data_IF_700576859522
#
_entry.id   IF_700576859522
#
_cell.length_a   1.000
_cell.length_b   1.000
_cell.length_c   1.000
_cell.angle_alpha   90.00
_cell.angle_beta   90.00
_cell.angle_gamma   90.00
#
_symmetry.space_group_name_H-M   'P 1'
#
loop_
_entity.id
_entity.type
_entity.pdbx_description
1 polymer ?
#
# COMPACT_ATOMS: atom_id res chain seq x y z
N UNK A 1 23.56 17.73 -25.33
CA UNK A 1 24.72 16.98 -24.53
C UNK A 1 25.12 18.07 -23.31
N UNK A 2 25.15 18.13 -22.17
CA UNK A 2 25.97 19.13 -21.56
C UNK A 2 26.80 18.41 -19.95
N UNK A 3 27.94 18.92 -20.71
CA UNK A 3 29.10 18.47 -19.30
C UNK A 3 28.97 19.28 -18.00
N UNK A 4 28.79 18.88 -16.99
CA UNK A 4 28.79 19.83 -15.67
C UNK A 4 30.35 19.16 -14.79
N UNK A 5 31.22 20.19 -15.29
CA UNK A 5 32.27 20.53 -14.50
C UNK A 5 32.65 20.91 -12.99
N UNK A 6 32.70 19.02 -11.96
CA UNK A 6 32.75 19.76 -10.69
C UNK A 6 34.34 20.41 -10.43
N UNK A 7 34.18 21.92 -9.99
CA UNK A 7 35.35 22.69 -9.98
C UNK A 7 36.24 21.77 -8.42
N UNK A 8 37.22 22.40 -7.92
CA UNK A 8 38.12 22.09 -6.88
C UNK A 8 37.22 22.13 -5.31
N UNK A 9 36.62 23.18 -5.45
CA UNK A 9 35.96 23.72 -3.82
C UNK A 9 34.67 23.20 -3.61
N UNK A 10 34.00 22.16 -4.60
CA UNK A 10 32.92 21.43 -4.29
C UNK A 10 32.99 20.21 -3.42
N UNK A 11 32.65 20.04 -2.13
CA UNK A 11 33.18 19.37 -1.05
C UNK A 11 31.47 18.40 -1.09
N UNK A 12 30.18 19.24 -1.12
CA UNK A 12 29.17 18.46 -0.96
C UNK A 12 28.26 18.73 -2.16
N UNK A 13 27.67 17.77 -2.66
CA UNK A 13 26.11 17.69 -3.47
C UNK A 13 25.52 16.60 -2.87
N UNK A 14 24.22 17.30 -2.89
CA UNK A 14 22.68 16.93 -2.54
C UNK A 14 22.43 15.65 -3.20
N UNK A 15 21.54 15.02 -3.05
CA UNK A 15 21.07 13.51 -3.32
C UNK A 15 20.51 14.07 -4.62
N UNK A 16 19.47 14.54 -4.22
CA UNK A 16 18.60 15.36 -5.62
C UNK A 16 19.14 16.27 -6.21
N UNK A 17 20.34 16.86 -6.17
CA UNK A 17 21.32 17.52 -6.98
C UNK A 17 21.11 16.90 -8.74
N UNK A 18 20.79 17.54 -9.53
CA UNK A 18 20.78 17.29 -11.10
C UNK A 18 19.72 16.02 -11.35
N UNK A 19 18.60 15.63 -10.27
CA UNK A 19 17.67 14.97 -10.48
C UNK A 19 16.91 15.63 -11.66
N UNK A 20 16.62 14.60 -12.45
CA UNK A 20 15.76 14.57 -14.33
C UNK A 20 17.12 15.51 -15.03
N UNK A 21 18.02 15.90 -14.76
CA UNK A 21 18.72 16.81 -16.00
C UNK A 21 19.03 15.86 -17.35
N UNK A 22 18.40 15.34 -17.90
CA UNK A 22 18.51 14.25 -18.95
C UNK A 22 19.29 14.85 -19.78
N UNK A 23 19.74 16.06 -19.92
CA UNK A 23 20.85 16.87 -20.82
C UNK A 23 22.24 16.36 -20.31
N UNK A 24 22.26 16.02 -18.74
CA UNK A 24 23.71 15.55 -18.59
C UNK A 24 23.96 14.27 -18.57
N UNK A 25 24.97 14.18 -19.98
CA UNK A 25 25.29 12.81 -20.29
C UNK A 25 26.98 12.18 -19.58
N UNK A 26 27.23 12.93 -18.72
CA UNK A 26 28.77 13.20 -18.11
C UNK A 26 28.82 13.94 -16.98
N UNK A 27 29.59 13.62 -15.84
CA UNK A 27 30.72 14.77 -15.04
C UNK A 27 31.12 14.69 -15.50
N UNK A 28 32.54 15.91 -15.39
CA UNK A 28 34.02 16.14 -15.40
C UNK A 28 34.61 16.85 -14.47
N UNK A 29 35.72 16.50 -13.86
CA UNK A 29 36.11 16.70 -12.32
C UNK A 29 37.37 17.66 -13.09
N UNK A 30 37.47 18.54 -11.79
CA UNK A 30 38.75 19.79 -11.73
C UNK A 30 40.07 18.63 -11.59
N UNK A 31 40.79 19.06 -11.83
CA UNK A 31 42.34 18.06 -11.43
C UNK A 31 42.08 18.51 -9.74
N UNK A 32 42.18 19.73 -9.39
CA UNK A 32 41.83 20.09 -7.76
C UNK A 32 40.94 19.83 -6.98
N UNK A 33 39.64 18.61 -7.48
CA UNK A 33 39.30 18.22 -6.59
C UNK A 33 39.52 17.17 -6.08
N UNK A 34 39.63 16.33 -4.92
CA UNK A 34 39.90 15.46 -4.25
C UNK A 34 39.01 14.62 -3.62
N UNK A 35 37.85 15.31 -3.37
CA UNK A 35 36.67 15.02 -2.91
C UNK A 35 35.88 13.82 -3.41
N UNK A 36 35.88 13.77 -4.99
CA UNK A 36 35.19 12.61 -5.94
C UNK A 36 35.79 12.18 -6.94
N UNK A 37 35.25 10.82 -7.13
CA UNK A 37 35.67 10.45 -8.81
C UNK A 37 34.84 9.85 -9.50
N UNK A 38 35.28 9.99 -10.98
CA UNK A 38 34.37 9.69 -11.56
C UNK A 38 34.80 8.22 -12.61
N UNK A 39 33.49 7.69 -13.05
CA UNK A 39 34.26 6.54 -13.77
C UNK A 39 34.02 6.70 -14.75
N UNK A 40 34.65 6.03 -15.80
CA UNK A 40 34.12 5.57 -17.76
C UNK A 40 33.19 6.01 -18.02
N UNK A 41 31.79 5.62 -16.96
CA UNK A 41 30.52 6.26 -17.69
C UNK A 41 30.25 7.68 -17.29
N UNK A 42 31.61 8.46 -16.58
CA UNK A 42 30.72 9.84 -16.17
C UNK A 42 29.89 9.71 -14.81
N UNK A 43 29.95 8.39 -14.02
CA UNK A 43 29.21 8.90 -12.89
C UNK A 43 30.07 9.01 -11.89
N UNK A 44 29.71 10.05 -10.56
CA UNK A 44 30.43 10.69 -9.64
C UNK A 44 30.14 9.84 -8.56
N UNK A 45 31.57 9.34 -7.74
CA UNK A 45 31.91 8.62 -6.28
C UNK A 45 32.01 9.70 -5.63
N UNK A 46 32.03 9.68 -4.30
CA UNK A 46 32.79 9.70 -3.21
C UNK A 46 33.11 8.32 -2.53
N UNK A 47 34.27 8.23 -2.45
CA UNK A 47 34.73 6.61 -1.62
C UNK A 47 34.42 5.66 -2.32
N UNK A 48 33.34 4.96 -1.37
CA UNK A 48 32.06 3.67 -1.76
C UNK A 48 31.02 4.17 -2.57
N UNK A 49 30.99 4.80 -2.40
CA UNK A 49 29.31 5.59 -2.30
C UNK A 49 29.13 6.30 -3.93
N UNK A 50 28.20 5.77 -4.60
CA UNK A 50 28.02 6.13 -6.02
C UNK A 50 26.94 7.80 -5.54
N UNK A 51 27.56 8.57 -5.78
CA UNK A 51 26.86 9.84 -5.59
C UNK A 51 25.60 10.58 -6.41
N UNK A 52 25.87 10.38 -8.03
CA UNK A 52 25.59 10.50 -9.05
C UNK A 52 25.49 10.03 -10.42
N UNK A 53 24.51 9.53 -10.87
CA UNK A 53 24.61 8.80 -12.54
C UNK A 53 24.30 9.76 -13.10
N UNK A 54 24.44 10.13 -14.52
CA UNK A 54 24.29 11.21 -15.85
C UNK A 54 23.03 10.42 -16.34
N UNK A 55 21.94 11.26 -15.39
CA UNK A 55 21.09 11.33 -16.24
C UNK A 55 20.44 10.93 -17.80
N UNK A 56 21.32 11.62 -18.43
CA UNK A 56 20.74 11.63 -20.15
C UNK A 56 21.47 10.48 -20.36
N UNK A 57 22.25 9.19 -19.76
CA UNK A 57 22.80 8.49 -20.60
C UNK A 57 21.77 7.19 -20.21
N UNK A 58 21.75 6.63 -21.57
CA UNK A 58 20.58 5.40 -22.04
C UNK A 58 21.73 3.95 -22.00
N UNK A 59 21.06 2.63 -22.22
CA UNK A 59 21.64 1.50 -21.83
C UNK A 59 21.54 1.36 -20.64
N UNK A 60 23.17 0.24 -20.05
CA UNK A 60 22.90 -0.55 -19.40
C UNK A 60 24.12 0.11 -18.69
N UNK A 61 23.92 -0.30 -17.03
CA UNK A 61 25.37 0.21 -16.33
C UNK A 61 26.02 -0.62 -15.52
N UNK A 62 26.89 -1.04 -15.13
CA UNK A 62 27.39 -1.49 -14.13
C UNK A 62 28.28 -0.40 -13.00
N UNK A 63 27.50 -0.74 -12.01
CA UNK A 63 28.01 0.16 -10.73
C UNK A 63 29.57 -1.16 -10.28
N UNK A 64 30.49 -0.02 -10.09
CA UNK A 64 31.70 -0.23 -9.90
C UNK A 64 31.54 -0.85 -8.69
N UNK A 65 32.73 -1.86 -8.82
CA UNK A 65 32.43 -3.78 -7.92
C UNK A 65 32.87 -3.36 -6.21
N UNK A 66 33.78 -2.02 -6.17
CA UNK A 66 33.75 -1.85 -4.94
C UNK A 66 33.00 -0.66 -3.95
N UNK A 67 31.76 -0.56 -5.17
CA UNK A 67 30.52 0.07 -4.50
C UNK A 67 29.89 -0.02 -3.36
N UNK A 68 29.80 0.22 -1.82
CA UNK A 68 28.99 -0.18 -0.61
C UNK A 68 27.51 0.77 -0.78
N UNK A 69 27.40 1.74 -1.14
CA UNK A 69 26.23 2.65 -1.11
C UNK A 69 25.65 3.40 -2.72
N UNK A 70 24.76 3.30 -2.99
CA UNK A 70 24.14 3.80 -3.86
C UNK A 70 23.19 4.81 -3.25
N UNK A 71 23.43 6.45 -3.33
CA UNK A 71 23.03 7.54 -2.57
C UNK A 71 21.95 7.96 -3.07
N UNK A 72 21.30 8.53 -2.35
CA UNK A 72 20.54 9.09 -2.30
C UNK A 72 19.59 9.93 -3.62
N UNK A 73 18.67 9.33 -4.06
CA UNK A 73 18.46 9.80 -5.88
C UNK A 73 19.76 9.44 -7.17
N UNK A 74 20.80 8.90 -6.44
CA UNK A 74 21.63 8.74 -7.15
C UNK A 74 21.51 8.54 -9.03
N UNK A 75 20.13 8.02 -9.12
CA UNK A 75 19.84 7.50 -10.86
C UNK A 75 18.37 8.39 -10.92
N UNK A 76 17.87 9.03 -9.72
CA UNK A 76 16.41 9.48 -9.53
C UNK A 76 16.37 10.70 -11.39
N UNK A 77 15.57 10.04 -12.15
CA UNK A 77 14.75 11.03 -13.59
C UNK A 77 16.26 10.35 -14.47
N UNK A 78 16.78 9.33 -14.34
CA UNK A 78 18.12 8.67 -15.56
C UNK A 78 17.10 8.24 -16.18
N UNK A 79 17.79 7.69 -17.69
CA UNK A 79 17.53 7.22 -19.06
C UNK A 79 17.90 6.03 -18.42
N UNK A 80 18.03 5.32 -17.57
CA UNK A 80 19.26 4.25 -17.71
C UNK A 80 17.87 3.23 -18.05
N UNK A 81 18.56 1.73 -18.43
CA UNK A 81 17.86 0.78 -18.66
C UNK A 81 17.99 -0.18 -17.81
N UNK A 82 19.07 -0.57 -17.82
CA UNK A 82 19.59 -1.86 -16.57
C UNK A 82 20.24 -1.47 -15.77
N UNK A 83 20.67 -1.55 -14.50
CA UNK A 83 21.51 -1.13 -13.52
C UNK A 83 21.87 -2.75 -13.08
N UNK A 84 23.40 -3.14 -13.16
CA UNK A 84 23.86 -4.75 -12.18
C UNK A 84 24.39 -3.37 -11.06
N UNK A 85 24.14 -4.36 -10.01
CA UNK A 85 24.57 -4.00 -8.55
C UNK A 85 25.66 -5.08 -8.18
N UNK A 86 26.50 -3.87 -7.83
CA UNK A 86 28.24 -5.31 -7.47
C UNK A 86 27.50 -6.25 -5.62
N UNK A 87 28.57 -7.32 -5.83
CA UNK A 87 28.39 -7.83 -4.91
C UNK A 87 28.79 -7.09 -3.37
N UNK A 88 29.61 -6.29 -3.48
CA UNK A 88 29.67 -5.54 -2.06
C UNK A 88 29.07 -4.30 -1.94
N UNK A 89 27.77 -4.18 -2.46
CA UNK A 89 26.63 -3.21 -1.94
C UNK A 89 26.30 -3.64 -0.76
N UNK A 90 25.59 -2.67 0.02
CA UNK A 90 25.64 -2.72 1.46
C UNK A 90 24.11 -1.77 1.50
N UNK A 91 24.01 -0.92 1.11
CA UNK A 91 22.86 0.40 1.55
C UNK A 91 22.48 0.78 -0.56
N UNK A 92 20.92 0.98 -0.18
CA UNK A 92 20.42 1.90 -1.42
C UNK A 92 19.72 2.96 -0.29
N UNK A 93 19.88 4.14 -0.73
CA UNK A 93 19.33 5.38 0.23
C UNK A 93 17.95 5.43 -0.72
N UNK A 94 17.59 6.34 0.01
CA UNK A 94 16.10 7.06 -0.62
C UNK A 94 16.38 7.51 -1.70
N UNK A 95 14.81 6.91 -3.00
CA UNK A 95 14.93 7.46 -4.04
C UNK A 95 15.83 7.00 -4.98
N UNK A 96 17.02 6.36 -4.82
CA UNK A 96 18.28 6.57 -5.59
C UNK A 96 17.73 5.77 -6.79
N UNK A 97 16.53 5.02 -7.33
CA UNK A 97 16.13 4.49 -8.66
C UNK A 97 14.41 5.22 -8.82
N UNK A 98 14.49 6.44 -8.37
CA UNK A 98 13.13 7.35 -8.49
C UNK A 98 13.01 8.23 -10.30
N UNK A 99 11.69 8.07 -10.52
CA UNK A 99 11.13 8.54 -11.70
C UNK A 99 12.46 7.99 -13.06
N UNK A 100 12.92 6.90 -12.84
CA UNK A 100 13.39 5.93 -14.11
C UNK A 100 12.75 5.68 -15.10
N UNK A 101 12.40 6.17 -16.17
CA UNK A 101 11.10 5.86 -16.67
C UNK A 101 11.64 4.45 -17.98
N UNK A 102 12.78 4.06 -17.79
CA UNK A 102 13.07 3.15 -18.97
C UNK A 102 14.06 2.48 -17.76
N UNK A 103 13.73 2.16 -16.49
CA UNK A 103 14.42 1.08 -15.39
C UNK A 103 13.36 -0.24 -15.35
N UNK A 104 13.27 -1.07 -15.27
CA UNK A 104 12.77 -2.67 -15.82
C UNK A 104 12.78 -3.42 -14.63
N UNK A 105 13.86 -3.55 -13.66
CA UNK A 105 13.39 -4.13 -12.64
C UNK A 105 15.42 -3.99 -12.17
N UNK A 106 15.47 -4.23 -10.67
CA UNK A 106 16.84 -4.66 -9.77
C UNK A 106 16.74 -6.01 -9.65
N UNK A 107 17.86 -6.43 -9.26
CA UNK A 107 18.44 -7.56 -8.40
C UNK A 107 19.22 -7.15 -7.38
N UNK A 108 18.25 -7.19 -6.22
CA UNK A 108 19.38 -6.75 -5.12
C UNK A 108 20.41 -8.00 -4.56
N UNK A 109 21.57 -7.38 -4.33
CA UNK A 109 22.63 -7.95 -4.07
C UNK A 109 22.42 -8.93 -2.41
N UNK A 110 22.40 -10.34 -2.25
CA UNK A 110 23.25 -11.04 -0.65
C UNK A 110 23.49 -10.32 -0.16
N UNK A 111 24.50 -9.08 -0.51
CA UNK A 111 25.14 -8.45 0.63
C UNK A 111 24.50 -7.28 1.29
N UNK A 112 23.30 -6.31 0.38
CA UNK A 112 22.67 -5.45 0.82
C UNK A 112 21.90 -5.55 2.07
N UNK A 113 21.70 -4.87 2.38
CA UNK A 113 21.45 -5.00 4.59
C UNK A 113 20.54 -3.78 4.57
N UNK A 114 20.80 -2.91 4.17
CA UNK A 114 19.58 -1.70 4.33
C UNK A 114 19.03 -0.99 2.80
N UNK A 115 18.09 -0.84 2.68
CA UNK A 115 17.17 -0.07 1.77
C UNK A 115 16.31 1.00 2.25
N UNK A 116 16.42 1.51 2.24
CA UNK A 116 15.34 3.30 2.33
C UNK A 116 14.14 2.97 1.43
N UNK A 117 13.50 3.88 1.66
CA UNK A 117 11.68 4.20 1.36
C UNK A 117 12.18 4.76 -0.69
N UNK A 118 11.20 4.46 -1.24
CA UNK A 118 10.58 4.69 -2.36
C UNK A 118 11.82 5.16 -3.29
N UNK A 119 12.36 3.63 -3.14
CA UNK A 119 13.80 3.62 -4.29
C UNK A 119 13.39 3.55 -5.73
N UNK A 120 11.79 3.12 -6.28
CA UNK A 120 11.74 2.82 -7.72
C UNK A 120 10.52 3.63 -7.68
N UNK A 121 9.99 4.76 -6.54
CA UNK A 121 8.88 5.82 -7.11
C UNK A 121 8.70 6.53 -8.29
N UNK A 122 7.17 6.62 -8.98
CA UNK A 122 7.33 7.10 -10.10
C UNK A 122 8.33 6.45 -11.40
N UNK A 123 8.87 5.12 -11.45
CA UNK A 123 9.47 4.59 -12.20
C UNK A 123 8.48 3.56 -12.74
N UNK A 124 7.66 4.31 -14.08
CA UNK A 124 6.38 3.30 -14.63
C UNK A 124 6.95 1.94 -15.72
N UNK A 125 8.07 1.39 -15.76
CA UNK A 125 8.17 0.37 -16.50
C UNK A 125 8.97 -0.81 -15.48
N UNK A 126 9.07 -0.01 -14.27
CA UNK A 126 9.75 -0.90 -13.11
C UNK A 126 8.51 -1.88 -12.80
N UNK A 127 9.17 -3.34 -13.02
CA UNK A 127 8.20 -4.30 -12.86
C UNK A 127 8.37 -5.16 -12.08
N UNK A 128 9.41 -4.77 -10.97
CA UNK A 128 9.62 -5.68 -9.40
C UNK A 128 11.62 -5.53 -9.37
N UNK A 129 11.43 -6.23 -8.18
CA UNK A 129 12.78 -6.27 -7.51
C UNK A 129 12.92 -7.71 -7.81
N UNK A 130 14.38 -8.48 -7.81
CA UNK A 130 14.24 -9.37 -7.60
C UNK A 130 15.80 -9.97 -6.49
N UNK A 131 15.73 -10.69 -5.44
CA UNK A 131 16.42 -10.76 -4.39
C UNK A 131 17.32 -12.18 -4.59
N UNK A 132 18.80 -11.54 -4.64
CA UNK A 132 19.61 -12.86 -4.79
C UNK A 132 19.63 -13.88 -3.67
N UNK A 133 19.48 -15.28 -3.77
CA UNK A 133 19.76 -16.52 -3.09
C UNK A 133 20.20 -16.01 -2.13
N UNK A 134 20.04 -16.44 -0.45
CA UNK A 134 21.12 -16.58 0.49
C UNK A 134 21.11 -14.82 0.77
N UNK A 135 20.33 -13.84 0.38
CA UNK A 135 19.87 -12.76 0.90
C UNK A 135 19.44 -13.13 1.99
N UNK A 136 19.35 -12.63 3.47
CA UNK A 136 19.27 -12.89 4.65
C UNK A 136 17.90 -11.37 5.19
N UNK A 137 17.86 -10.93 4.41
CA UNK A 137 17.13 -9.48 4.71
C UNK A 137 16.17 -8.96 4.07
N UNK A 138 16.03 -9.58 2.99
CA UNK A 138 15.07 -9.60 1.61
C UNK A 138 14.32 -10.23 0.92
N UNK A 139 13.34 -9.88 0.40
CA UNK A 139 12.34 -10.78 -0.58
C UNK A 139 12.02 -10.70 -1.04
N UNK A 140 10.96 -11.31 -2.33
CA UNK A 140 9.88 -10.46 -3.11
C UNK A 140 9.01 -11.64 -3.10
N UNK A 141 7.75 -10.64 -3.57
CA UNK A 141 6.14 -12.02 -3.92
C UNK A 141 6.54 -11.96 -5.23
N UNK A 142 5.23 -12.75 -5.90
CA UNK A 142 4.54 -12.78 -7.30
C UNK A 142 4.39 -11.15 -7.73
N UNK A 143 4.71 -10.77 -7.21
CA UNK A 143 4.58 -8.85 -8.45
C UNK A 143 5.25 -8.37 -8.49
N UNK A 144 6.67 -8.69 -7.89
CA UNK A 144 8.43 -8.20 -7.62
C UNK A 144 7.86 -7.33 -6.43
N UNK A 145 7.15 -7.07 -5.50
CA UNK A 145 7.64 -5.94 -4.12
C UNK A 145 8.28 -6.71 -3.26
N UNK A 146 9.12 -5.91 -2.61
CA UNK A 146 10.39 -5.62 -1.76
C UNK A 146 9.93 -6.18 -0.36
N UNK A 147 10.02 -7.22 0.21
CA UNK A 147 10.14 -7.23 1.71
C UNK A 147 11.22 -7.50 2.25
N UNK A 148 11.26 -6.89 4.29
CA UNK A 148 12.04 -7.23 4.56
C UNK A 148 11.59 -8.88 5.40
N UNK A 149 12.76 -9.77 5.35
CA UNK A 149 12.51 -11.03 5.88
C UNK A 149 11.99 -11.17 7.17
N UNK A 150 12.96 -10.48 7.66
CA UNK A 150 13.40 -10.08 9.47
C UNK A 150 13.92 -8.43 9.85
N UNK A 151 12.80 -7.59 10.12
CA UNK A 151 13.09 -6.55 10.61
C UNK A 151 13.73 -7.31 12.32
N UNK A 152 14.27 -5.98 13.54
CA UNK A 152 14.61 -6.28 14.40
C UNK A 152 13.96 -7.05 15.41
N UNK A 153 12.48 -7.00 15.19
CA UNK A 153 11.33 -7.73 15.93
C UNK A 153 10.92 -9.07 15.34
N UNK A 154 11.68 -9.51 14.06
CA UNK A 154 11.47 -10.38 13.44
C UNK A 154 10.01 -10.87 12.75
N UNK A 155 9.61 -9.43 12.54
CA UNK A 155 8.22 -9.44 11.60
C UNK A 155 8.33 -9.30 10.16
N UNK A 156 7.79 -9.81 9.12
CA UNK A 156 7.72 -9.88 7.73
C UNK A 156 7.35 -8.20 7.54
N UNK A 157 7.76 -7.51 6.78
CA UNK A 157 7.14 -6.13 6.60
C UNK A 157 7.61 -5.88 5.00
N UNK A 158 6.21 -5.64 4.41
CA UNK A 158 6.24 -4.91 3.11
C UNK A 158 7.12 -3.45 3.23
N UNK A 159 7.64 -3.48 2.45
CA UNK A 159 8.68 -2.67 2.15
C UNK A 159 8.60 -1.36 1.33
N UNK A 160 8.43 -2.08 -0.32
CA UNK A 160 8.25 -1.04 -1.41
C UNK A 160 7.00 -1.62 -2.74
N UNK A 161 6.15 -1.29 -3.02
CA UNK A 161 5.45 -2.04 -4.65
C UNK A 161 6.39 -0.89 -5.55
N UNK A 162 6.68 -2.06 -6.79
CA UNK A 162 6.96 -1.44 -7.56
C UNK A 162 6.31 -0.79 -8.53
N UNK A 163 6.92 1.05 -9.19
CA UNK A 163 6.50 1.76 -9.28
C UNK A 163 5.91 1.54 -10.65
N UNK A 164 5.97 0.36 -11.32
CA UNK A 164 5.25 0.32 -12.48
C UNK A 164 4.05 -0.42 -11.85
N UNK A 165 3.96 -1.12 -10.82
CA UNK A 165 2.05 -1.98 -10.95
C UNK A 165 1.14 -1.14 -10.89
N UNK A 166 0.18 -1.75 -11.43
CA UNK A 166 -0.84 -1.06 -11.55
C UNK A 166 -2.13 -1.94 -11.38
N UNK A 167 -3.36 -1.86 -10.71
CA UNK A 167 -4.56 -2.41 -10.33
C UNK A 167 -4.25 -2.83 -8.85
N UNK A 168 -4.90 -4.21 -8.22
CA UNK A 168 -5.13 -4.47 -7.40
C UNK A 168 -3.68 -5.44 -6.44
N UNK A 169 -3.50 -4.95 -5.53
CA UNK A 169 -2.30 -5.45 -4.92
C UNK A 169 -2.47 -6.51 -4.05
N UNK A 170 -2.02 -7.89 -3.87
CA UNK A 170 -2.63 -8.38 -2.48
C UNK A 170 -1.52 -9.01 -1.76
N UNK A 171 -1.23 -8.64 -0.75
CA UNK A 171 0.21 -8.89 -0.29
C UNK A 171 0.17 -10.30 0.32
N UNK A 172 1.45 -10.87 0.94
CA UNK A 172 1.48 -12.21 0.70
C UNK A 172 1.12 -12.76 2.34
N UNK A 173 0.60 -13.87 3.06
CA UNK A 173 0.77 -14.12 4.29
C UNK A 173 1.61 -13.85 4.60
N UNK A 174 1.50 -13.65 5.92
CA UNK A 174 2.28 -13.78 7.18
C UNK A 174 3.25 -12.19 6.81
N UNK A 175 2.76 -11.77 6.24
CA UNK A 175 2.79 -9.99 6.67
C UNK A 175 2.19 -8.96 7.48
N UNK A 176 3.34 -8.79 8.64
CA UNK A 176 3.05 -7.72 9.51
C UNK A 176 2.38 -6.48 9.67
N UNK A 177 3.48 -6.02 8.85
CA UNK A 177 3.46 -4.70 8.49
C UNK A 177 3.18 -3.70 6.97
N UNK A 178 2.88 -3.09 6.93
CA UNK A 178 2.86 -2.64 5.29
C UNK A 178 3.21 -1.17 5.41
N UNK A 179 4.35 -1.06 4.33
CA UNK A 179 4.65 0.11 4.54
C UNK A 179 5.96 0.23 3.06
N UNK A 180 4.92 0.30 2.06
CA UNK A 180 5.18 0.47 0.80
C UNK A 180 4.50 1.02 -0.34
N UNK A 181 3.56 1.48 -0.08
CA UNK A 181 2.62 2.10 -1.16
C UNK A 181 2.99 3.96 -1.29
N UNK A 182 3.54 4.31 -0.69
CA UNK A 182 3.71 5.65 -0.63
C UNK A 182 3.67 6.61 -1.95
N UNK A 183 3.13 7.31 -2.54
CA UNK A 183 2.66 8.03 -3.49
C UNK A 183 2.41 7.08 -5.10
N UNK A 184 2.20 5.68 -5.34
CA UNK A 184 1.61 5.03 -5.83
C UNK A 184 0.68 4.97 -6.38
N UNK A 185 0.18 5.94 -7.40
CA UNK A 185 -0.58 6.01 -8.37
C UNK A 185 -1.50 4.96 -9.13
N UNK A 186 -0.23 4.10 -9.49
CA UNK A 186 -0.98 2.90 -10.25
C UNK A 186 -1.62 1.80 -9.56
N UNK A 187 -1.64 1.54 -7.84
CA UNK A 187 -2.56 0.99 -7.26
C UNK A 187 -4.01 1.25 -6.79
N UNK A 188 -4.72 0.58 -7.58
CA UNK A 188 -6.58 0.28 -7.21
C UNK A 188 -6.99 0.22 -5.84
N UNK A 189 -6.66 -1.21 -5.79
CA UNK A 189 -6.77 -2.24 -4.31
C UNK A 189 -5.86 -2.67 -3.68
N UNK A 190 -5.89 -2.41 -2.35
CA UNK A 190 -5.01 -3.16 -1.35
C UNK A 190 -5.67 -3.93 -0.57
N UNK A 191 -5.36 -5.67 -0.66
CA UNK A 191 -5.50 -6.67 -0.41
C UNK A 191 -4.64 -7.32 0.91
N UNK A 192 -4.94 -6.68 2.38
CA UNK A 192 -4.43 -7.54 3.45
C UNK A 192 -4.44 -8.34 3.96
N UNK A 193 -3.78 -9.47 4.15
CA UNK A 193 -3.93 -10.82 4.67
C UNK A 193 -4.26 -10.51 6.28
N UNK A 194 -4.28 -11.53 7.17
CA UNK A 194 -5.12 -11.28 8.53
C UNK A 194 -3.88 -11.26 9.27
N UNK A 195 -2.91 -11.60 8.89
CA UNK A 195 -1.40 -11.71 9.58
C UNK A 195 -1.21 -10.04 9.93
N UNK A 196 -1.67 -9.15 9.18
CA UNK A 196 -0.90 -7.67 9.48
C UNK A 196 -1.68 -7.37 10.57
N UNK A 197 -0.91 -6.55 11.19
CA UNK A 197 -1.25 -5.74 12.50
C UNK A 197 -1.15 -4.31 12.69
N UNK A 198 -0.04 -3.65 11.60
CA UNK A 198 0.32 -2.35 11.50
C UNK A 198 0.18 -1.64 9.98
N UNK A 199 -0.23 -0.46 10.03
CA UNK A 199 -0.13 0.07 8.87
C UNK A 199 0.68 1.65 8.44
N UNK A 200 1.26 1.82 8.40
CA UNK A 200 2.15 2.76 7.76
C UNK A 200 2.23 3.15 6.20
N UNK A 201 2.70 4.27 6.37
CA UNK A 201 2.82 4.91 4.66
C UNK A 201 2.29 3.99 3.16
N UNK A 202 1.10 4.68 3.31
CA UNK A 202 0.61 4.33 1.96
C UNK A 202 -0.24 5.25 1.65
N UNK A 203 0.49 6.37 1.65
CA UNK A 203 -0.16 7.86 1.55
C UNK A 203 0.13 8.57 -0.24
N UNK A 204 -0.57 9.09 -0.55
CA UNK A 204 -0.72 9.89 -2.02
C UNK A 204 -1.13 8.73 -2.67
N UNK A 205 -1.74 7.50 -2.91
CA UNK A 205 -2.36 6.83 -3.51
C UNK A 205 -3.75 7.49 -4.34
N UNK A 206 -3.45 8.11 -5.17
CA UNK A 206 -4.87 8.65 -5.98
C UNK A 206 -5.89 8.15 -6.08
N UNK A 207 -5.79 7.05 -6.79
CA UNK A 207 -6.28 6.06 -7.14
C UNK A 207 -6.60 4.57 -6.41
N UNK A 208 -6.07 4.95 -5.02
CA UNK A 208 -6.65 3.78 -4.47
C UNK A 208 -8.27 4.26 -4.06
N UNK A 209 -9.14 2.98 -4.14
CA UNK A 209 -10.25 3.32 -4.33
C UNK A 209 -10.56 2.27 -3.69
N UNK A 210 -10.20 1.13 -3.06
CA UNK A 210 -10.73 0.03 -1.93
C UNK A 210 -9.41 -0.65 -1.34
N UNK A 211 -9.56 -0.79 -0.04
CA UNK A 211 -8.51 -1.19 0.24
C UNK A 211 -9.66 -2.50 1.85
N UNK A 212 -8.67 -3.44 1.90
CA UNK A 212 -9.53 -4.90 2.52
C UNK A 212 -8.58 -4.79 3.67
N UNK A 213 -8.89 -4.19 4.89
CA UNK A 213 -7.72 -4.39 6.14
C UNK A 213 -7.54 -5.67 6.48
N UNK A 214 -6.89 -6.15 7.16
CA UNK A 214 -6.64 -7.48 8.29
C UNK A 214 -7.92 -7.84 9.22
N UNK A 215 -8.34 -8.38 9.43
CA UNK A 215 -9.21 -8.97 10.59
C UNK A 215 -8.53 -8.58 12.16
N UNK A 216 -6.86 -8.73 12.25
CA UNK A 216 -6.39 -8.52 13.13
C UNK A 216 -5.72 -7.38 13.09
N UNK A 217 -6.19 -6.47 12.45
CA UNK A 217 -5.13 -4.88 12.59
C UNK A 217 -5.44 -4.17 13.18
N UNK A 218 -4.61 -3.85 14.10
CA UNK A 218 -4.52 -2.89 15.64
C UNK A 218 -4.42 -1.45 15.13
N UNK A 219 -3.25 -1.14 14.62
CA UNK A 219 -2.93 0.32 14.24
C UNK A 219 -2.59 0.59 12.97
N UNK A 220 -3.12 1.89 12.52
CA UNK A 220 -2.79 2.29 11.55
C UNK A 220 -2.44 4.16 11.88
N UNK A 221 -0.90 3.97 11.71
CA UNK A 221 -0.48 4.93 11.76
C UNK A 221 -0.48 6.73 11.22
N UNK A 222 0.14 7.55 11.66
CA UNK A 222 0.05 8.78 11.32
C UNK A 222 0.17 8.97 9.70
N UNK A 223 -0.55 10.06 9.12
CA UNK A 223 -0.99 9.29 7.70
C UNK A 223 -0.91 8.46 6.85
N UNK A 224 -0.92 7.26 7.47
CA UNK A 224 -1.33 6.24 6.92
C UNK A 224 -1.68 6.00 5.39
N UNK A 225 -2.64 6.76 5.25
CA UNK A 225 -4.24 6.82 3.86
C UNK A 225 -3.81 8.37 3.42
N UNK A 226 -3.07 8.71 3.72
CA UNK A 226 -3.03 10.33 3.65
C UNK A 226 -3.51 10.45 2.02
N UNK A 227 -4.44 11.59 1.65
CA UNK A 227 -4.28 12.25 0.21
C UNK A 227 -4.73 10.85 -0.65
N UNK A 228 -5.50 9.30 -0.46
CA UNK A 228 -5.86 8.49 -1.04
C UNK A 228 -7.34 9.04 -1.83
N UNK A 229 -6.92 10.14 -2.55
CA UNK A 229 -8.19 10.54 -2.75
C UNK A 229 -9.42 9.68 -3.61
N UNK A 230 -9.34 8.72 -4.18
CA UNK A 230 -10.28 8.01 -4.70
C UNK A 230 -10.76 7.21 -3.71
N UNK A 231 -10.34 7.10 -2.57
CA UNK A 231 -11.41 6.15 -1.22
C UNK A 231 -12.87 6.69 -1.43
N UNK A 232 -13.33 5.76 -0.78
CA UNK A 232 -14.65 6.09 -1.15
C UNK A 232 -15.45 5.41 0.18
N UNK A 233 -15.06 4.18 1.03
CA UNK A 233 -15.04 3.79 2.28
C UNK A 233 -14.30 2.89 2.81
N UNK A 234 -14.54 2.66 3.79
CA UNK A 234 -13.50 1.93 4.52
C UNK A 234 -14.48 1.35 5.65
N UNK A 235 -13.63 -0.15 5.98
CA UNK A 235 -14.16 -0.83 6.87
C UNK A 235 -13.04 -1.33 8.17
N UNK A 236 -13.42 -0.79 9.25
CA UNK A 236 -12.25 -1.16 10.49
C UNK A 236 -13.03 -2.33 10.75
N UNK A 237 -11.94 -3.60 11.32
CA UNK A 237 -12.01 -4.70 11.92
C UNK A 237 -12.51 -4.48 13.35
N UNK A 238 -12.86 -5.27 13.95
CA UNK A 238 -12.88 -5.30 15.33
C UNK A 238 -11.91 -4.48 16.41
N UNK A 239 -10.96 -5.61 15.60
CA UNK A 239 -9.58 -5.21 16.15
C UNK A 239 -8.81 -3.87 16.84
N UNK A 240 -8.76 -3.22 15.63
CA UNK A 240 -8.52 -1.54 15.82
C UNK A 240 -8.76 -0.92 17.08
N UNK A 241 -7.42 -0.42 17.19
CA UNK A 241 -7.05 0.23 18.67
C UNK A 241 -6.95 1.67 18.37
N UNK A 242 -6.13 2.50 17.48
CA UNK A 242 -5.67 3.56 17.33
C UNK A 242 -5.33 3.56 15.68
N UNK A 243 -6.15 4.78 15.50
CA UNK A 243 -6.55 5.58 14.04
C UNK A 243 -5.44 7.04 14.03
N UNK A 244 -4.24 6.98 13.55
CA UNK A 244 -3.09 8.00 14.18
C UNK A 244 -3.47 9.52 13.49
N UNK A 245 -2.38 10.29 13.79
CA UNK A 245 -3.05 11.39 13.43
C UNK A 245 -2.87 11.83 11.81
N UNK A 246 -4.13 12.57 11.09
CA UNK A 246 -4.44 12.89 9.84
C UNK A 246 -4.13 11.36 8.73
N UNK A 247 -4.76 10.51 9.44
CA UNK A 247 -4.42 8.92 8.62
C UNK A 247 -5.43 8.93 7.50
N UNK A 248 -6.09 9.60 7.46
CA UNK A 248 -7.12 9.62 6.41
C UNK A 248 -7.34 10.82 5.75
N UNK A 249 -6.31 11.81 6.48
CA UNK A 249 -6.66 13.44 5.89
C UNK A 249 -6.21 13.41 3.98
N UNK A 250 -7.40 14.13 3.96
CA UNK A 250 -7.26 14.72 2.06
C UNK A 250 -8.01 13.21 1.59
N UNK A 251 -8.89 12.08 1.96
CA UNK A 251 -9.46 11.11 1.40
C UNK A 251 -10.71 12.46 1.02
N UNK A 252 -10.69 12.75 0.01
CA UNK A 252 -12.00 13.51 0.04
C UNK A 252 -13.32 12.98 -0.67
N UNK A 253 -12.98 11.83 -1.21
CA UNK A 253 -14.14 11.06 -2.04
C UNK A 253 -14.66 10.02 -0.55
N UNK A 254 -14.26 10.26 0.45
CA UNK A 254 -14.18 8.94 1.98
C UNK A 254 -15.81 9.86 2.63
N UNK A 255 -16.59 8.67 2.14
CA UNK A 255 -18.01 9.50 2.56
C UNK A 255 -18.98 7.94 3.72
N UNK A 256 -18.15 6.89 3.74
CA UNK A 256 -18.70 6.11 4.37
C UNK A 256 -17.27 5.31 5.40
N UNK A 257 -17.53 5.33 6.49
CA UNK A 257 -16.18 4.87 7.21
C UNK A 257 -17.53 3.64 8.38
N UNK A 258 -16.95 2.76 8.37
CA UNK A 258 -17.86 1.43 9.38
C UNK A 258 -16.94 0.74 10.00
N UNK A 259 -17.31 0.64 11.25
CA UNK A 259 -16.79 0.29 12.31
C UNK A 259 -17.21 -1.09 12.82
N UNK A 260 -16.61 -2.62 12.80
CA UNK A 260 -17.07 -3.10 13.36
C UNK A 260 -16.75 -3.70 15.21
N UNK A 261 -15.95 -2.95 15.59
CA UNK A 261 -15.90 -2.77 16.81
C UNK A 261 -16.30 -1.54 17.99
N UNK A 262 -15.76 -1.37 18.99
CA UNK A 262 -16.29 -0.47 19.88
C UNK A 262 -14.87 0.98 19.19
N UNK A 263 -15.16 2.02 19.59
CA UNK A 263 -14.97 3.28 18.77
C UNK A 263 -13.39 2.95 19.24
N UNK A 264 -12.01 3.17 18.63
CA UNK A 264 -10.89 3.25 18.22
C UNK A 264 -10.39 4.80 19.08
N UNK A 265 -9.40 4.92 19.64
CA UNK A 265 -8.83 6.19 19.48
C UNK A 265 -8.38 6.37 18.29
N UNK A 266 -8.94 8.09 18.02
CA UNK A 266 -8.85 8.80 17.01
C UNK A 266 -8.05 9.93 16.66
N UNK A 267 -6.94 9.78 16.35
CA UNK A 267 -5.79 10.85 16.37
C UNK A 267 -6.24 12.64 15.54
N UNK A 268 -5.78 13.74 16.33
CA UNK A 268 -5.78 14.53 15.30
C UNK A 268 -5.65 14.95 13.90
N UNK A 269 -7.11 15.42 13.09
CA UNK A 269 -7.65 15.31 11.72
C UNK A 269 -7.16 14.41 11.05
N UNK A 270 -7.60 13.19 11.87
CA UNK A 270 -7.20 11.78 11.01
C UNK A 270 -8.42 11.81 9.26
N UNK A 271 -9.53 12.15 9.42
CA UNK A 271 -10.30 12.78 8.50
C UNK A 271 -10.89 14.12 7.57
N UNK A 272 -9.94 14.95 8.35
CA UNK A 272 -10.16 16.20 7.53
C UNK A 272 -9.70 15.76 6.29
N UNK A 273 -9.95 17.68 5.57
CA UNK A 273 -10.12 17.74 4.14
C UNK A 273 -8.49 18.48 4.19
N UNK A 274 -7.94 17.91 3.14
CA UNK A 274 -6.10 18.53 3.38
C UNK A 274 -6.81 19.93 2.43
N UNK A 275 -7.31 19.82 1.94
CA UNK A 275 -7.73 21.40 0.66
C UNK A 275 -8.32 22.56 1.54
N UNK A 276 -8.51 22.19 3.22
CA UNK A 276 -8.87 23.39 4.01
C UNK A 276 -7.66 23.59 4.35
N UNK A 277 -7.13 24.98 3.71
CA UNK A 277 -5.18 25.30 4.32
C UNK A 277 -5.38 26.41 5.48
N UNK A 278 -6.98 26.76 5.96
CA UNK A 278 -7.23 27.60 7.33
C UNK A 278 -8.14 27.61 7.98
N UNK A 279 -9.03 26.08 7.92
CA UNK A 279 -10.21 26.24 8.28
C UNK A 279 -10.46 24.97 8.31
N UNK A 280 -9.47 24.11 9.26
CA UNK A 280 -9.67 22.42 8.76
C UNK A 280 -10.82 22.06 9.44
N UNK A 281 -11.78 21.18 8.06
CA UNK A 281 -12.69 21.06 8.26
C UNK A 281 -12.87 19.29 8.07
N UNK A 282 -13.81 19.00 8.54
CA UNK A 282 -14.15 17.43 8.55
C UNK A 282 -15.12 16.98 6.51
N UNK A 283 -14.17 16.14 6.15
CA UNK A 283 -14.65 15.63 4.42
C UNK A 283 -16.15 15.77 4.56
N UNK A 284 -16.97 16.89 3.50
CA UNK A 284 -18.07 16.90 3.45
C UNK A 284 -19.02 15.89 3.30
N UNK A 285 -20.14 15.16 4.12
CA UNK A 285 -20.91 14.44 3.96
C UNK A 285 -20.39 12.86 4.40
N UNK A 286 -19.23 12.66 5.00
CA UNK A 286 -18.74 11.66 6.18
C UNK A 286 -19.63 11.27 7.00
N UNK A 287 -20.14 10.33 7.11
CA UNK A 287 -20.90 9.76 8.35
C UNK A 287 -20.13 8.04 8.66
N UNK A 288 -19.69 8.26 10.25
CA UNK A 288 -19.23 6.96 10.63
C UNK A 288 -20.23 6.33 11.23
N UNK A 289 -20.33 4.43 10.68
CA UNK A 289 -21.31 3.76 10.55
C UNK A 289 -20.64 2.76 12.15
N UNK A 290 -21.54 2.41 12.54
CA UNK A 290 -20.61 1.68 13.65
C UNK A 290 -21.60 0.10 14.25
N UNK A 291 -21.12 -0.75 14.83
CA UNK A 291 -22.30 -2.07 14.56
C UNK A 291 -23.18 -1.86 16.28
N UNK A 292 -23.87 -2.26 15.96
CA UNK A 292 -24.95 -1.93 17.00
C UNK A 292 -24.38 -3.07 18.37
N UNK A 293 -24.55 -2.42 19.46
CA UNK A 293 -24.13 -3.31 20.65
C UNK A 293 -22.38 -3.38 20.71
N UNK A 294 -21.56 -1.96 20.06
CA UNK A 294 -20.73 -1.92 20.71
C UNK A 294 -20.35 -0.48 21.41
N UNK A 295 -19.81 -0.07 22.18
CA UNK A 295 -19.29 0.82 23.03
C UNK A 295 -18.53 2.18 22.43
N UNK A 296 -18.35 3.40 23.59
CA UNK A 296 -18.23 4.89 22.89
C UNK A 296 -18.71 5.45 22.04
N UNK A 297 -19.59 5.04 21.56
CA UNK A 297 -20.51 5.56 20.36
C UNK A 297 -21.42 6.84 21.00
N UNK A 298 -21.41 7.68 20.46
CA UNK A 298 -22.42 8.98 20.49
C UNK A 298 -23.08 9.56 19.65
N UNK A 299 -23.87 10.60 18.94
CA UNK A 299 -24.63 11.34 18.00
C UNK A 299 -23.13 11.47 17.18
N UNK A 300 -22.25 11.99 18.02
CA UNK A 300 -20.93 12.38 17.23
C UNK A 300 -20.21 11.89 17.91
N UNK A 301 -18.81 11.63 17.16
CA UNK A 301 -17.52 11.51 17.62
C UNK A 301 -16.56 12.80 17.10
N UNK A 302 -15.30 12.92 17.63
CA UNK A 302 -14.63 13.79 17.95
C UNK A 302 -13.41 13.27 17.99
N UNK A 303 -12.60 13.95 17.12
CA UNK A 303 -10.98 13.83 16.97
C UNK A 303 -10.19 15.21 17.67
N UNK A 304 -10.48 15.72 18.64
CA UNK A 304 -9.77 16.76 19.04
C UNK A 304 -10.19 18.30 18.79
N UNK A 305 -10.51 18.48 17.45
CA UNK A 305 -10.46 19.34 16.66
C UNK A 305 -12.13 19.15 16.03
N UNK A 306 -12.20 18.30 15.11
CA UNK A 306 -13.39 17.79 14.42
C UNK A 306 -14.57 16.95 14.64
N UNK A 307 -15.55 16.78 14.67
CA UNK A 307 -16.66 16.37 14.65
C UNK A 307 -17.29 15.27 13.49
N UNK A 308 -17.67 14.48 14.03
CA UNK A 308 -17.74 13.25 12.52
C UNK A 308 -19.13 12.91 13.42
N UNK A 309 -20.52 13.01 12.37
CA UNK A 309 -21.89 12.24 13.13
C UNK A 309 -21.67 10.65 12.10
N UNK A 310 -22.54 10.24 13.49
CA UNK A 310 -22.49 9.11 13.88
C UNK A 310 -23.96 8.36 13.24
N UNK A 311 -23.77 7.23 12.98
CA UNK A 311 -25.66 6.21 12.17
C UNK A 311 -24.97 4.89 12.83
N UNK A 312 -25.87 4.07 13.40
CA UNK A 312 -25.38 2.78 13.57
C UNK A 312 -25.61 1.83 12.04
N UNK A 313 -24.88 0.66 11.84
CA UNK A 313 -24.96 0.08 10.93
C UNK A 313 -25.80 -0.83 11.05
N UNK A 314 -26.91 -0.55 10.27
CA UNK A 314 -27.93 -1.56 10.93
C UNK A 314 -28.05 -2.94 9.63
N UNK A 315 -26.68 -2.55 8.74
CA UNK A 315 -26.61 -3.97 7.42
C UNK A 315 -25.46 -4.41 7.25
N UNK A 316 -24.84 -4.16 8.63
CA UNK A 316 -23.78 -4.69 8.89
C UNK A 316 -23.28 -6.10 8.87
N UNK A 317 -22.44 -7.25 8.20
CA UNK A 317 -20.84 -6.37 7.97
C UNK A 317 -21.25 -5.90 6.46
N UNK A 318 -22.08 -5.87 5.67
CA UNK A 318 -22.58 -4.95 3.96
C UNK A 318 -22.64 -3.82 4.03
N UNK A 319 -21.36 -3.52 3.05
CA UNK A 319 -21.29 -1.97 2.64
C UNK A 319 -21.84 -1.77 1.28
N UNK A 320 -22.78 -2.88 0.63
CA UNK A 320 -23.42 -2.49 -0.57
C UNK A 320 -25.25 -2.64 -0.28
N UNK A 321 -25.38 -2.39 1.17
CA UNK A 321 -26.57 -2.90 1.84
C UNK A 321 -26.70 -1.31 2.62
N UNK A 322 -27.73 -0.34 1.40
CA UNK A 322 -27.78 0.69 2.80
C UNK A 322 -28.66 0.55 3.73
N UNK A 323 -28.23 1.20 5.02
CA UNK A 323 -29.31 1.13 5.95
C UNK A 323 -30.11 1.22 6.20
N UNK A 324 -30.67 2.53 4.76
CA UNK A 324 -31.93 3.03 4.93
C UNK A 324 -32.55 2.50 3.79
N UNK A 325 -32.19 1.50 3.08
CA UNK A 325 -32.89 0.40 2.23
C UNK A 325 -33.85 -0.25 2.46
N UNK A 326 -35.05 -0.63 1.79
CA UNK A 326 -36.10 -1.21 2.45
C UNK A 326 -36.01 -2.54 3.10
N UNK A 327 -34.79 -3.08 2.45
CA UNK A 327 -34.16 -4.56 2.31
C UNK A 327 -33.64 -4.27 3.43
N UNK A 328 -32.99 -2.93 4.69
CA UNK A 328 -32.22 -3.18 5.27
C UNK A 328 -32.25 -4.39 6.73
N UNK A 329 -33.37 -4.33 7.13
CA UNK A 329 -33.90 -5.29 8.40
C UNK A 329 -33.85 -6.37 7.61
N UNK A 330 -34.30 -6.96 6.69
CA UNK A 330 -33.89 -8.34 5.97
C UNK A 330 -32.63 -8.66 5.54
N UNK A 331 -32.24 -8.43 5.19
CA UNK A 331 -30.58 -8.37 5.59
C UNK A 331 -29.64 -8.60 6.31
N UNK A 332 -29.86 -7.64 7.83
CA UNK A 332 -29.61 -8.12 8.81
C UNK A 332 -30.15 -9.11 9.43
N UNK A 333 -31.59 -9.19 9.44
CA UNK A 333 -31.85 -11.01 9.93
C UNK A 333 -31.80 -12.14 9.34
N UNK A 334 -31.19 -12.04 7.98
CA UNK A 334 -30.32 -13.43 7.20
C UNK A 334 -29.41 -13.41 8.02
N UNK A 335 -28.37 -12.25 7.76
CA UNK A 335 -27.28 -12.37 8.59
C UNK A 335 -27.16 -12.76 9.71
N UNK A 336 -27.87 -12.35 10.72
CA UNK A 336 -27.62 -12.75 12.20
C UNK A 336 -28.74 -14.01 12.57
N UNK A 337 -29.47 -14.54 11.71
CA UNK A 337 -29.65 -15.96 11.21
C UNK A 337 -28.37 -17.05 11.18
N UNK A 338 -27.52 -16.40 9.58
CA UNK A 338 -26.79 -16.91 9.80
C UNK A 338 -26.97 -17.93 8.40
N UNK A 339 -28.47 -17.27 7.54
CA UNK A 339 -29.19 -18.11 6.56
C UNK A 339 -28.70 -17.51 5.14
N UNK A 340 -28.29 -15.86 5.15
CA UNK A 340 -27.23 -15.89 3.85
C UNK A 340 -26.19 -14.98 4.62
N UNK A 341 -24.85 -15.02 4.29
CA UNK A 341 -23.37 -14.87 4.05
C UNK A 341 -22.82 -13.82 3.33
N UNK A 342 -23.45 -12.98 2.66
CA UNK A 342 -23.37 -12.69 1.18
C UNK A 342 -22.72 -13.27 0.17
N UNK A 343 -21.66 -12.16 -0.74
CA UNK A 343 -21.39 -12.98 -2.37
C UNK A 343 -20.04 -13.01 -1.75
N UNK A 344 -19.37 -11.67 -0.68
CA UNK A 344 -18.49 -11.74 0.03
C UNK A 344 -18.03 -11.14 1.14
N UNK A 345 -16.92 -10.64 1.51
CA UNK A 345 -16.64 -10.75 3.25
C UNK A 345 -17.50 -9.35 3.34
N UNK A 346 -17.88 -8.11 2.88
CA UNK A 346 -18.27 -7.29 3.40
C UNK A 346 -19.73 -7.01 1.70
N UNK A 347 -19.84 -8.16 0.94
CA UNK A 347 -20.60 -7.04 0.05
C UNK A 347 -21.96 -8.47 -0.05
N UNK A 348 -23.04 -8.37 -0.07
CA UNK A 348 -24.42 -8.61 -0.06
C UNK A 348 -25.05 -9.15 -1.73
N UNK A 349 -24.77 -8.02 -2.09
CA UNK A 349 -25.31 -7.90 -3.45
C UNK A 349 -26.72 -7.78 -3.56
N UNK A 350 -27.55 -7.05 -3.16
CA UNK A 350 -29.14 -7.22 -2.47
C UNK A 350 -29.85 -7.03 -3.91
N UNK A 351 -29.18 -6.81 -4.94
CA UNK A 351 -30.31 -5.78 -6.32
C UNK A 351 -29.67 -7.20 -7.52
N UNK A 352 -28.70 -8.33 -6.95
CA UNK A 352 -28.35 -9.47 -8.07
C UNK A 352 -29.10 -10.75 -7.96
N UNK A 353 -29.50 -11.55 -8.77
CA UNK A 353 -30.45 -12.77 -8.92
C UNK A 353 -30.26 -13.86 -8.44
N UNK A 354 -30.57 -14.42 -7.59
CA UNK A 354 -30.52 -15.44 -6.56
C UNK A 354 -31.13 -16.32 -7.67
N UNK A 355 -30.29 -17.67 -7.12
CA UNK A 355 -30.31 -19.16 -7.82
C UNK A 355 -31.40 -19.63 -7.52
N UNK A 356 -31.79 -20.94 -7.82
CA UNK A 356 -32.49 -21.91 -7.13
C UNK A 356 -31.67 -22.68 -5.96
N UNK A 357 -30.60 -23.11 -6.06
CA UNK A 357 -29.16 -23.44 -5.34
C UNK A 357 -29.22 -22.97 -4.06
N UNK A 358 -29.18 -21.33 -4.10
CA UNK A 358 -28.84 -20.43 -3.32
C UNK A 358 -30.27 -20.50 -2.27
N UNK A 359 -31.75 -20.10 -2.86
CA UNK A 359 -32.69 -20.50 -2.61
C UNK A 359 -33.07 -21.78 -1.43
N UNK A 360 -32.88 -22.76 -2.11
CA UNK A 360 -32.91 -24.05 -1.02
C UNK A 360 -31.69 -23.95 0.13
N UNK A 361 -30.54 -23.78 -0.32
CA UNK A 361 -29.76 -23.56 0.98
C UNK A 361 -30.40 -21.97 1.81
N UNK A 362 -30.98 -21.56 1.85
CA UNK A 362 -31.40 -20.40 2.63
C UNK A 362 -32.47 -20.99 3.08
N UNK A 363 -33.41 -21.87 2.24
CA UNK A 363 -34.33 -22.56 3.00
C UNK A 363 -34.27 -23.81 4.17
N UNK A 364 -33.33 -24.43 3.55
CA UNK A 364 -32.62 -25.83 4.64
C UNK A 364 -31.98 -24.81 5.71
N UNK A 365 -31.52 -24.32 5.80
CA UNK A 365 -30.58 -23.23 7.29
C UNK A 365 -31.89 -22.57 7.95
N UNK A 366 -32.98 -22.19 7.10
CA UNK A 366 -34.43 -21.58 8.13
C UNK A 366 -34.98 -22.82 8.75
N UNK A 367 -34.57 -23.81 7.85
CA UNK A 367 -35.39 -25.13 9.09
C UNK A 367 -34.35 -25.83 9.82
N UNK A 368 -33.36 -25.40 9.82
CA UNK A 368 -32.29 -25.91 11.33
C UNK A 368 -31.54 -27.03 10.40
N UNK A 369 -31.51 -26.98 9.09
CA UNK A 369 -30.39 -28.00 8.58
C UNK A 369 -30.55 -29.03 8.88
N UNK A 370 -32.10 -29.89 8.13
CA UNK A 370 -32.52 -30.72 9.24
C UNK A 370 -31.62 -31.74 8.04
N UNK A 371 -31.01 -32.90 8.27
CA UNK A 371 -30.44 -34.30 7.99
C UNK A 371 -31.24 -34.52 6.17
N UNK A 372 -30.43 -34.19 5.37
CA UNK A 372 -31.28 -35.09 3.90
C UNK A 372 -31.47 -36.20 3.80
N UNK A 373 -32.29 -37.10 3.21
CA UNK A 373 -32.63 -38.37 2.76
C UNK A 373 -31.76 -38.63 1.45
N UNK A 374 -31.35 -39.40 0.58
CA UNK A 374 -30.47 -39.41 -0.26
C UNK A 374 -31.01 -38.61 -1.46
N UNK A 375 -30.18 -37.88 -2.02
CA UNK A 375 -30.52 -36.99 -3.72
C UNK A 375 -31.03 -37.99 -4.16
N UNK A 376 -32.33 -37.68 -4.60
CA UNK A 376 -33.23 -38.29 -5.60
C UNK A 376 -32.98 -37.74 -6.73
N UNK A 377 -32.37 -36.32 -7.15
CA UNK A 377 -31.74 -36.06 -8.27
C UNK A 377 -30.86 -36.03 -9.09
N UNK A 378 -30.64 -36.40 -9.90
CA UNK A 378 -29.35 -36.95 -11.14
C UNK A 378 -29.23 -35.76 -11.95
N UNK A 379 -29.31 -34.26 -11.86
CA UNK A 379 -28.71 -33.20 -12.36
C UNK A 379 -28.51 -32.90 -10.75
N UNK A 380 -28.11 -33.24 -9.91
CA UNK A 380 -27.23 -32.39 -8.99
C UNK A 380 -26.61 -33.45 -8.35
N UNK A 381 -24.77 -32.93 -8.89
CA UNK A 381 -23.53 -33.35 -8.61
C UNK A 381 -23.56 -33.40 -7.41
N UNK A 382 -23.47 -34.99 -6.54
CA UNK A 382 -22.69 -35.17 -5.10
C UNK A 382 -21.65 -34.27 -4.59
N UNK A 383 -21.49 -33.39 -3.51
CA UNK A 383 -19.88 -33.13 -2.95
C UNK A 383 -20.36 -31.49 -3.46
N UNK A 384 -21.39 -30.60 -4.00
CA UNK A 384 -22.13 -29.22 -4.29
C UNK A 384 -21.92 -28.92 -2.93
N UNK A 385 -21.82 -27.75 -2.57
CA UNK A 385 -22.10 -26.64 -1.42
C UNK A 385 -23.49 -26.87 -1.01
N UNK A 386 -24.75 -26.99 -2.00
CA UNK A 386 -25.86 -26.85 -2.23
C UNK A 386 -26.39 -28.90 -1.98
N UNK A 387 -25.49 -29.56 -1.61
CA UNK A 387 -26.37 -30.99 -1.62
C UNK A 387 -26.02 -31.73 -0.52
N UNK A 388 -26.06 -30.79 0.79
CA UNK A 388 -25.90 -30.87 1.95
C UNK A 388 -26.93 -31.26 2.76
#
# INVERSE_FOLDING_TARGET
>A
DLDIKITGNVKYISGSAFAGCISITKFDLSKYNTFYKIDEAGALYRDTKLIRYPAGRTGSYEVRAMTREIGEGAFEGSLVHDVALPDSLYRIDERAFADCPNLTGLTIPKSTVNIERCISLGSPNFRGFQVEPNNRYYSTDSYGGLYTTKNLSGNLEFKECPGGFRGKYVLQDGTRIVNGFHEHDGVTEIWMPDSVTEVYYSDGCKNLSKVRLSKNLLTIDSSAFRDCAALREIVFPESVKTIGERAFSGCISLKHVYFMGDLPEIGWLSFADSNAISDFAAIPGMVFYYREGTSGWGPTVFDQTLSYPTAVWTTAPYTDASPDSWYASAVRYTYDNGLMNGTGEYSFEPESSMTRAMLVTVLWRYAGQPQAAANPFTDVPGGEWYTQ
#
